data_IF_446517969364
#
_entry.id   IF_446517969364
#
_cell.length_a   1.000
_cell.length_b   1.000
_cell.length_c   1.000
_cell.angle_alpha   90.00
_cell.angle_beta   90.00
_cell.angle_gamma   90.00
#
_symmetry.space_group_name_H-M   'P 1'
#
loop_
_entity.id
_entity.type
_entity.pdbx_description
1 polymer ?
#
# COMPACT_ATOMS: atom_id res chain seq x y z
N UNK A 1 -8.95 36.63 22.85
CA UNK A 1 -9.10 34.87 21.72
C UNK A 1 -7.82 34.32 21.71
N UNK A 2 -7.98 33.42 22.57
CA UNK A 2 -6.69 32.21 22.63
C UNK A 2 -6.53 31.32 21.91
N UNK A 3 -5.22 31.72 20.82
CA UNK A 3 -4.95 31.00 19.81
C UNK A 3 -4.20 29.91 20.15
N UNK A 4 -3.87 29.92 21.40
CA UNK A 4 -2.97 28.26 21.84
C UNK A 4 -4.12 27.08 22.05
N UNK A 5 -5.51 26.93 21.76
CA UNK A 5 -6.01 25.75 21.78
C UNK A 5 -6.72 25.05 20.48
N UNK A 6 -5.82 25.70 19.28
CA UNK A 6 -6.14 24.74 18.02
C UNK A 6 -4.92 24.02 17.57
N UNK A 7 -3.91 23.72 18.49
CA UNK A 7 -2.54 23.04 18.16
C UNK A 7 -2.99 21.59 19.21
N UNK A 8 -4.26 21.46 20.06
CA UNK A 8 -4.20 20.52 20.95
C UNK A 8 -5.11 19.64 20.65
N UNK A 9 -5.42 19.03 19.61
CA UNK A 9 -6.06 18.01 19.42
C UNK A 9 -4.98 16.80 18.74
N UNK A 10 -3.98 16.70 19.38
CA UNK A 10 -3.34 15.45 19.93
C UNK A 10 -4.04 14.50 19.77
N UNK A 11 -4.73 13.54 18.72
CA UNK A 11 -5.01 12.49 18.62
C UNK A 11 -4.65 11.64 19.43
N UNK A 12 -5.42 11.00 20.56
CA UNK A 12 -5.25 9.77 21.24
C UNK A 12 -5.19 8.45 20.20
N UNK A 13 -4.52 8.80 19.23
CA UNK A 13 -4.96 7.80 18.11
C UNK A 13 -3.43 6.89 18.15
N UNK A 14 -3.34 5.50 18.57
CA UNK A 14 -2.15 5.27 18.18
C UNK A 14 -1.63 5.60 16.51
N UNK A 15 -0.56 5.71 16.74
CA UNK A 15 0.34 6.37 15.28
C UNK A 15 -0.01 5.18 14.40
N UNK A 16 -0.75 5.59 13.04
CA UNK A 16 -0.78 4.42 12.17
C UNK A 16 0.58 3.92 11.48
N UNK A 17 0.74 2.84 11.08
CA UNK A 17 1.60 2.12 10.96
C UNK A 17 2.01 2.72 9.10
N UNK A 18 2.88 2.66 8.45
CA UNK A 18 3.26 2.79 7.00
C UNK A 18 2.53 2.29 6.20
N UNK A 19 2.09 2.57 5.05
CA UNK A 19 1.15 2.27 3.69
C UNK A 19 1.35 0.20 3.73
N UNK A 20 2.89 0.94 3.55
CA UNK A 20 3.70 -0.80 3.47
C UNK A 20 4.01 -1.54 4.63
N UNK A 21 3.66 -1.30 5.43
CA UNK A 21 3.62 -2.34 7.02
C UNK A 21 2.65 -2.76 7.51
N UNK A 22 2.56 -4.26 7.68
CA UNK A 22 1.67 -4.85 8.73
C UNK A 22 1.70 -6.30 8.82
N UNK A 23 0.36 -6.95 8.95
CA UNK A 23 0.78 -8.19 8.90
C UNK A 23 -0.12 -8.95 8.09
N UNK A 24 0.14 -10.32 8.02
CA UNK A 24 -0.48 -11.32 7.22
C UNK A 24 -0.95 -12.25 8.56
N UNK A 25 -2.69 -12.49 7.97
CA UNK A 25 -3.14 -13.23 9.18
C UNK A 25 -4.35 -14.16 8.61
N UNK A 26 -3.95 -15.70 9.02
CA UNK A 26 -4.99 -16.68 9.14
C UNK A 26 -6.03 -17.38 9.96
N UNK A 27 -7.15 -17.48 10.20
CA UNK A 27 -8.36 -17.84 10.69
C UNK A 27 -9.08 -18.80 9.95
N UNK A 28 -8.92 -19.73 10.73
CA UNK A 28 -10.05 -21.04 10.72
C UNK A 28 -10.74 -20.86 11.15
N UNK A 29 -12.37 -21.05 10.32
CA UNK A 29 -13.71 -21.20 10.76
C UNK A 29 -14.92 -22.02 9.68
N UNK A 30 -14.98 -22.70 10.08
CA UNK A 30 -16.49 -24.15 9.30
C UNK A 30 -15.77 -24.98 8.76
N UNK A 31 -14.42 -25.21 9.83
CA UNK A 31 -13.66 -25.93 8.89
C UNK A 31 -12.78 -25.22 7.57
N UNK A 32 -12.45 -24.23 6.98
CA UNK A 32 -11.86 -22.93 5.98
C UNK A 32 -10.97 -22.18 6.26
N UNK A 33 -10.08 -22.06 5.66
CA UNK A 33 -9.00 -21.59 6.02
C UNK A 33 -9.26 -19.70 5.37
N UNK A 34 -8.78 -18.73 5.89
CA UNK A 34 -9.01 -17.10 5.29
C UNK A 34 -7.67 -17.15 5.10
N UNK A 35 -6.59 -16.37 4.42
CA UNK A 35 -5.44 -15.51 4.23
C UNK A 35 -6.24 -14.45 4.42
N UNK A 36 -5.55 -13.76 5.17
CA UNK A 36 -5.70 -11.90 4.62
C UNK A 36 -4.68 -11.01 5.47
N UNK A 37 -4.55 -9.75 5.01
CA UNK A 37 -3.84 -8.67 5.47
C UNK A 37 -4.34 -7.59 6.14
N UNK A 38 -4.18 -7.50 7.14
CA UNK A 38 -4.04 -5.79 7.64
C UNK A 38 -2.75 -5.14 8.90
N UNK A 39 -3.12 -3.81 8.75
CA UNK A 39 -2.44 -3.17 10.00
C UNK A 39 -2.76 -3.35 11.57
N UNK A 40 -4.21 -4.07 11.30
CA UNK A 40 -4.66 -4.41 12.68
C UNK A 40 -5.40 -4.94 12.91
N UNK A 41 -4.67 -6.34 12.80
CA UNK A 41 -5.42 -7.87 12.47
C UNK A 41 -6.54 -8.37 13.34
N UNK A 42 -6.26 -8.32 14.80
CA UNK A 42 -6.76 -8.24 15.80
C UNK A 42 -8.13 -8.16 15.86
N UNK A 43 -8.64 -6.25 15.21
CA UNK A 43 -9.53 -6.00 15.28
C UNK A 43 -10.66 -6.49 13.95
N UNK A 44 -9.61 -6.73 13.03
CA UNK A 44 -10.20 -7.32 11.72
C UNK A 44 -10.50 -8.62 11.90
N UNK A 45 -10.00 -8.82 12.60
CA UNK A 45 -10.66 -11.15 13.00
C UNK A 45 -11.68 -10.58 13.72
N UNK A 46 -12.10 -9.92 14.76
CA UNK A 46 -13.05 -9.29 15.55
C UNK A 46 -14.32 -8.74 14.44
N UNK A 47 -14.22 -8.19 13.81
CA UNK A 47 -14.89 -8.05 12.67
C UNK A 47 -15.79 -8.54 12.21
N UNK A 48 -14.37 -9.95 11.50
CA UNK A 48 -14.85 -11.31 10.73
C UNK A 48 -15.97 -12.03 11.45
N UNK A 49 -15.53 -12.32 12.81
CA UNK A 49 -15.57 -13.07 13.97
C UNK A 49 -17.71 -12.67 14.08
N UNK A 50 -17.58 -11.08 14.15
CA UNK A 50 -19.05 -10.61 14.69
C UNK A 50 -19.82 -10.35 13.40
N UNK A 51 -19.58 -10.20 12.47
CA UNK A 51 -20.25 -10.36 11.38
C UNK A 51 -20.66 -11.52 10.55
N UNK A 52 -19.75 -12.98 10.83
CA UNK A 52 -19.92 -14.22 10.48
C UNK A 52 -20.71 -15.00 11.53
N UNK A 53 -21.13 -14.61 12.63
CA UNK A 53 -22.06 -15.44 14.06
C UNK A 53 -20.47 -16.50 14.42
N UNK A 54 -19.13 -16.28 13.54
CA UNK A 54 -18.39 -17.39 14.31
C UNK A 54 -17.96 -17.47 15.72
N UNK A 55 -17.78 -18.92 16.41
CA UNK A 55 -17.61 -18.56 17.69
C UNK A 55 -16.36 -19.15 18.19
N UNK A 56 -16.01 -19.88 17.26
CA UNK A 56 -14.73 -20.63 17.53
C UNK A 56 -13.63 -20.57 16.08
N UNK A 57 -12.60 -19.30 16.16
CA UNK A 57 -11.87 -19.46 15.16
C UNK A 57 -10.52 -19.68 15.59
N UNK A 58 -9.90 -20.36 15.86
CA UNK A 58 -7.96 -20.67 15.46
C UNK A 58 -7.55 -19.62 15.01
N UNK A 59 -6.72 -18.68 15.31
CA UNK A 59 -6.33 -17.66 14.34
C UNK A 59 -4.88 -17.59 14.38
N UNK A 60 -4.00 -17.03 13.77
CA UNK A 60 -2.60 -16.99 13.36
C UNK A 60 -2.04 -15.38 12.74
N UNK A 61 -1.36 -14.82 13.41
CA UNK A 61 -1.17 -13.21 13.06
C UNK A 61 0.10 -13.45 12.81
N UNK A 62 1.14 -12.75 11.63
CA UNK A 62 2.59 -13.21 11.53
C UNK A 62 3.58 -11.71 12.43
N UNK A 63 4.30 -11.59 12.12
CA UNK A 63 4.96 -10.63 12.74
C UNK A 63 4.94 -9.57 11.60
N UNK A 64 5.12 -8.50 12.58
CA UNK A 64 4.75 -6.96 11.82
C UNK A 64 6.01 -6.87 10.64
N UNK A 65 5.79 -6.79 9.41
CA UNK A 65 6.91 -6.73 8.52
C UNK A 65 6.29 -5.82 7.26
N UNK A 66 7.60 -4.96 6.43
CA UNK A 66 7.45 -4.32 5.44
C UNK A 66 6.71 -5.59 4.11
N UNK A 67 6.13 -4.75 3.22
CA UNK A 67 5.74 -5.42 1.96
C UNK A 67 4.77 -6.87 2.36
N UNK A 68 3.67 -6.32 3.00
CA UNK A 68 2.91 -7.51 3.59
C UNK A 68 1.69 -8.14 2.35
N UNK A 69 1.36 -7.03 1.94
CA UNK A 69 0.67 -7.07 0.47
C UNK A 69 1.66 -8.50 -0.62
N UNK A 70 2.65 -8.11 -0.63
CA UNK A 70 3.21 -9.21 -1.69
C UNK A 70 3.05 -10.39 -0.86
N UNK A 71 3.76 -10.37 0.35
CA UNK A 71 3.80 -11.58 1.15
C UNK A 71 2.12 -12.70 1.04
N UNK A 72 1.00 -11.68 1.28
CA UNK A 72 -0.36 -12.16 0.61
C UNK A 72 -0.71 -13.00 -0.54
N UNK A 73 -0.42 -11.99 -1.45
CA UNK A 73 0.08 -12.79 -2.57
C UNK A 73 0.37 -14.16 -2.99
N UNK A 74 1.91 -13.81 -2.70
CA UNK A 74 3.01 -14.82 -2.72
C UNK A 74 1.83 -16.24 -1.68
N UNK A 75 1.65 -16.20 -0.61
CA UNK A 75 0.34 -17.32 -0.25
C UNK A 75 -0.55 -17.69 -0.70
N UNK A 76 -1.59 -16.50 -1.28
CA UNK A 76 -2.42 -16.68 -2.02
C UNK A 76 -1.99 -17.89 -3.39
N UNK A 77 -1.22 -17.51 -4.35
CA UNK A 77 -0.40 -18.21 -5.26
C UNK A 77 -0.01 -19.57 -4.84
N UNK A 78 0.63 -20.02 -3.53
CA UNK A 78 0.93 -20.97 -3.04
C UNK A 78 -0.21 -22.00 -2.64
N UNK A 79 -1.26 -21.63 -2.32
CA UNK A 79 -2.51 -22.48 -2.07
C UNK A 79 -3.65 -22.09 -2.80
N UNK A 80 -3.14 -21.49 -4.07
CA UNK A 80 -4.69 -21.26 -5.37
C UNK A 80 -5.14 -22.46 -5.81
N UNK A 81 -4.32 -23.91 -5.36
CA UNK A 81 -4.64 -25.17 -5.93
C UNK A 81 -5.96 -25.65 -4.95
N UNK A 82 -5.91 -25.14 -3.50
CA UNK A 82 -7.06 -25.12 -2.51
C UNK A 82 -8.41 -24.21 -2.28
N UNK A 83 -7.91 -23.14 -3.28
CA UNK A 83 -9.07 -21.91 -3.31
C UNK A 83 -10.38 -22.51 -3.32
N UNK A 84 -11.21 -22.09 -2.28
CA UNK A 84 -12.77 -22.14 -2.92
C UNK A 84 -13.63 -21.34 -3.37
N UNK A 85 -13.51 -19.89 -2.64
CA UNK A 85 -14.03 -19.08 -2.62
C UNK A 85 -13.17 -17.61 -2.59
N UNK A 86 -12.88 -16.93 -3.06
CA UNK A 86 -12.19 -15.42 -2.92
C UNK A 86 -11.19 -15.77 -2.06
N UNK A 87 -11.29 -15.22 -1.02
CA UNK A 87 -9.83 -15.82 -0.10
C UNK A 87 -10.10 -16.59 1.00
N UNK A 88 -10.74 -17.90 0.72
CA UNK A 88 -11.26 -18.60 1.58
C UNK A 88 -10.42 -20.39 0.93
N UNK A 89 -10.02 -20.98 1.83
CA UNK A 89 -8.77 -22.06 1.02
C UNK A 89 -9.24 -23.90 1.89
N UNK A 90 -9.77 -24.70 1.19
CA UNK A 90 -9.65 -26.18 1.87
C UNK A 90 -8.47 -26.67 2.10
N UNK A 91 -8.05 -25.74 2.78
CA UNK A 91 -6.40 -26.83 3.49
C UNK A 91 -6.93 -26.64 4.98
N UNK A 92 -5.85 -27.45 5.92
CA UNK A 92 -5.49 -27.09 7.45
C UNK A 92 -4.98 -25.75 7.92
N UNK A 93 -5.58 -25.98 9.07
CA UNK A 93 -4.88 -24.16 9.38
C UNK A 93 -2.84 -24.19 9.45
N UNK A 94 -2.47 -25.43 9.68
CA UNK A 94 -1.24 -25.61 10.55
C UNK A 94 -0.72 -25.26 8.75
N UNK A 95 -1.10 -25.85 7.75
CA UNK A 95 -0.45 -26.01 6.39
C UNK A 95 -0.47 -24.20 6.02
N UNK A 96 -1.60 -23.74 6.29
CA UNK A 96 -2.08 -22.26 5.46
C UNK A 96 -0.71 -21.51 6.45
N UNK A 97 -0.50 -21.99 7.95
CA UNK A 97 0.43 -21.24 8.90
C UNK A 97 1.80 -21.96 8.52
N UNK A 98 2.16 -22.61 8.02
CA UNK A 98 3.99 -22.69 7.48
C UNK A 98 3.94 -21.79 6.14
N UNK A 99 2.81 -21.94 5.31
CA UNK A 99 3.00 -21.22 3.95
C UNK A 99 3.40 -19.74 4.24
N UNK A 100 2.54 -19.20 4.98
CA UNK A 100 2.94 -18.18 5.75
C UNK A 100 4.21 -17.76 6.10
N UNK A 101 4.67 -18.72 6.94
CA UNK A 101 6.03 -18.60 7.98
C UNK A 101 7.11 -18.83 6.86
N UNK A 102 6.63 -19.99 5.67
CA UNK A 102 7.78 -19.71 4.61
C UNK A 102 7.89 -18.51 3.24
N UNK A 103 6.58 -17.71 3.17
CA UNK A 103 6.24 -16.62 2.70
C UNK A 103 7.44 -15.31 3.00
N UNK A 104 7.44 -15.39 4.64
CA UNK A 104 8.27 -14.37 5.33
C UNK A 104 9.31 -14.81 5.64
N UNK A 105 10.26 -16.16 5.11
CA UNK A 105 11.50 -16.19 5.18
C UNK A 105 12.51 -15.15 5.25
N UNK A 106 12.13 -14.61 4.11
CA UNK A 106 12.89 -13.49 3.22
C UNK A 106 12.75 -12.07 3.68
N UNK A 107 11.68 -11.84 4.68
CA UNK A 107 11.33 -10.37 4.60
C UNK A 107 11.48 -9.76 5.74
N UNK A 108 11.64 -11.14 6.54
CA UNK A 108 12.45 -10.24 8.38
C UNK A 108 11.03 -9.60 8.76
N UNK A 109 11.47 -9.05 10.24
CA UNK A 109 10.64 -8.95 11.22
C UNK A 109 10.48 -7.09 11.16
N UNK A 110 9.75 -6.25 10.61
CA UNK A 110 10.12 -4.46 10.71
C UNK A 110 9.95 -4.10 12.50
N UNK A 111 11.20 -3.49 12.58
CA UNK A 111 10.80 -2.51 13.34
C UNK A 111 10.58 -0.92 14.10
N UNK A 112 10.71 -0.84 14.97
CA UNK A 112 9.76 0.57 15.26
C UNK A 112 11.06 1.23 14.17
N UNK A 113 11.98 1.52 14.43
CA UNK A 113 13.00 2.36 13.74
C UNK A 113 12.60 2.04 12.44
N UNK A 114 12.40 1.06 11.88
CA UNK A 114 12.49 0.46 10.24
C UNK A 114 10.90 1.15 9.89
N UNK A 115 9.94 1.53 11.26
CA UNK A 115 8.79 2.19 10.70
C UNK A 115 8.35 3.49 10.46
N UNK A 116 9.84 4.05 11.32
CA UNK A 116 9.94 5.56 10.84
C UNK A 116 10.45 6.09 9.94
N UNK A 117 11.41 5.50 9.43
CA UNK A 117 12.18 5.70 8.48
C UNK A 117 11.30 5.64 7.08
N UNK A 118 10.60 4.47 7.10
CA UNK A 118 9.41 4.64 5.91
C UNK A 118 8.49 5.46 6.20
N UNK A 119 7.98 5.65 7.47
CA UNK A 119 7.12 7.02 7.38
C UNK A 119 7.66 7.98 7.35
N UNK A 120 8.96 8.34 7.55
CA UNK A 120 10.10 9.91 7.38
C UNK A 120 9.76 9.85 5.65
N UNK A 121 9.99 8.61 4.54
CA UNK A 121 10.24 8.44 3.43
C UNK A 121 8.84 8.58 3.07
N UNK A 122 8.10 8.34 3.10
CA UNK A 122 6.24 8.82 2.79
C UNK A 122 6.39 10.02 3.04
N UNK A 123 6.82 10.59 3.66
CA UNK A 123 5.87 12.39 3.90
C UNK A 123 6.74 12.99 3.20
N UNK A 124 8.05 12.54 3.05
CA UNK A 124 9.26 13.31 2.29
C UNK A 124 8.55 13.22 0.67
N UNK A 125 8.08 12.00 0.06
CA UNK A 125 7.94 11.69 -1.20
C UNK A 125 6.42 12.69 -1.94
N UNK A 126 5.66 12.50 -0.46
CA UNK A 126 3.97 13.48 -0.57
C UNK A 126 4.47 14.71 -0.65
N UNK A 127 5.27 15.46 0.14
CA UNK A 127 5.64 16.62 -0.04
C UNK A 127 6.30 17.13 -1.22
N UNK A 128 7.61 16.26 -1.92
CA UNK A 128 7.64 16.31 -3.25
C UNK A 128 6.44 16.46 -4.50
N UNK A 129 5.89 15.24 -4.19
CA UNK A 129 4.85 15.15 -5.15
C UNK A 129 3.93 16.57 -5.06
N UNK A 130 3.63 16.73 -3.85
CA UNK A 130 2.55 17.95 -3.53
C UNK A 130 3.48 19.13 -4.50
N UNK A 131 4.81 19.42 -4.08
CA UNK A 131 5.22 20.86 -4.70
C UNK A 131 5.23 20.63 -5.94
N UNK A 132 5.80 19.64 -7.03
CA UNK A 132 5.37 19.03 -8.39
C UNK A 132 4.45 19.39 -8.43
N UNK A 133 3.43 19.17 -7.93
CA UNK A 133 1.50 19.38 -8.30
C UNK A 133 1.26 21.05 -8.58
N UNK A 134 1.57 21.72 -7.44
CA UNK A 134 2.00 22.99 -7.47
C UNK A 134 2.37 23.87 -8.54
N UNK A 135 3.69 23.11 -8.78
CA UNK A 135 4.46 24.02 -9.76
C UNK A 135 3.76 23.53 -11.02
N UNK A 136 3.25 22.35 -11.69
CA UNK A 136 2.58 21.99 -12.55
C UNK A 136 0.93 23.21 -12.66
N UNK A 137 0.55 23.66 -11.49
CA UNK A 137 -0.86 24.26 -11.64
C UNK A 137 -0.57 25.40 -11.83
N UNK A 138 0.99 26.24 -11.38
CA UNK A 138 1.50 27.68 -11.92
C UNK A 138 1.70 28.12 -12.91
N UNK A 139 2.29 26.89 -13.62
CA UNK A 139 2.91 26.79 -14.76
C UNK A 139 1.89 27.12 -15.79
N UNK A 140 0.55 26.71 -15.62
CA UNK A 140 -0.46 26.32 -16.53
C UNK A 140 -1.93 26.57 -16.07
N UNK A 141 -1.86 27.98 -16.14
CA UNK A 141 -3.21 28.73 -15.53
C UNK A 141 -4.68 28.95 -16.02
N UNK A 142 -3.93 27.77 -17.75
CA UNK A 142 -5.59 27.46 -18.76
C UNK A 142 -6.04 26.39 -18.55
N UNK A 143 -5.25 25.70 -17.53
CA UNK A 143 -5.75 24.48 -17.07
C UNK A 143 -7.13 23.81 -15.61
N UNK A 144 -7.28 25.27 -15.33
CA UNK A 144 -7.97 25.45 -14.37
C UNK A 144 -9.31 24.34 -14.47
N UNK A 145 -9.78 24.07 -15.42
CA UNK A 145 -11.18 23.41 -15.73
C UNK A 145 -10.96 21.57 -15.96
N UNK A 146 -9.36 20.90 -16.28
CA UNK A 146 -9.58 19.67 -16.85
C UNK A 146 -9.65 18.82 -15.07
N UNK A 147 -10.52 18.51 -14.64
CA UNK A 147 -10.28 17.57 -13.32
C UNK A 147 -9.13 16.30 -13.47
N UNK A 148 -8.34 16.03 -12.38
CA UNK A 148 -7.41 14.72 -12.59
C UNK A 148 -8.66 13.30 -12.56
N UNK A 149 -9.34 13.41 -12.34
CA UNK A 149 -10.71 12.05 -12.25
C UNK A 149 -11.03 12.20 -13.97
N UNK A 150 -10.69 12.61 -14.92
CA UNK A 150 -10.99 12.79 -16.08
C UNK A 150 -9.61 12.18 -16.85
N UNK A 151 -8.64 11.75 -16.59
CA UNK A 151 -7.44 10.82 -17.31
C UNK A 151 -7.89 9.81 -17.35
N UNK A 152 -8.19 8.85 -18.53
CA UNK A 152 -8.99 8.31 -18.75
C UNK A 152 -8.16 6.86 -18.78
N UNK A 153 -6.42 7.03 -18.68
CA UNK A 153 -5.78 5.82 -18.15
C UNK A 153 -4.48 6.09 -17.64
N UNK A 154 -3.36 5.19 -17.30
CA UNK A 154 -2.62 5.56 -16.80
C UNK A 154 -1.31 5.87 -17.38
N UNK A 155 -1.49 5.65 -18.42
CA UNK A 155 -0.57 5.82 -19.82
C UNK A 155 -0.34 7.52 -20.10
N UNK A 156 -1.85 7.91 -20.07
CA UNK A 156 -1.93 9.33 -20.29
C UNK A 156 -1.30 9.72 -19.61
N UNK A 157 -1.61 9.42 -17.80
CA UNK A 157 -0.78 10.26 -16.85
C UNK A 157 0.83 10.11 -17.18
N UNK A 158 1.01 8.92 -17.58
CA UNK A 158 2.51 8.90 -17.52
C UNK A 158 2.96 9.94 -18.47
N UNK A 159 2.77 9.37 -19.90
CA UNK A 159 2.95 10.70 -21.02
C UNK A 159 2.92 12.04 -20.52
N UNK A 160 1.98 12.40 -20.09
CA UNK A 160 1.42 13.60 -19.11
C UNK A 160 2.74 14.07 -17.90
N UNK A 161 3.33 13.08 -16.99
CA UNK A 161 4.45 13.76 -16.35
C UNK A 161 5.80 13.53 -17.01
N UNK A 162 6.10 12.82 -18.25
CA UNK A 162 7.10 13.16 -19.03
C UNK A 162 7.19 14.42 -19.79
N UNK A 163 5.88 14.73 -20.68
CA UNK A 163 5.88 16.12 -21.20
C UNK A 163 6.26 17.30 -20.57
N UNK A 164 5.29 16.92 -19.22
CA UNK A 164 5.73 18.40 -17.81
C UNK A 164 6.75 18.31 -17.50
N UNK A 165 7.62 17.30 -17.17
CA UNK A 165 9.29 16.99 -16.92
C UNK A 165 9.99 17.72 -17.60
N UNK A 166 9.67 17.62 -18.66
CA UNK A 166 11.14 17.95 -19.91
C UNK A 166 10.30 20.07 -19.81
N UNK A 167 8.76 20.45 -19.74
CA UNK A 167 8.57 21.41 -19.93
C UNK A 167 9.17 22.43 -18.62
N UNK A 168 8.72 21.83 -17.50
CA UNK A 168 9.26 22.58 -16.46
C UNK A 168 10.63 22.13 -15.85
N UNK A 169 11.05 21.29 -16.11
CA UNK A 169 12.90 21.19 -16.30
C UNK A 169 12.69 20.79 -14.45
N UNK A 170 11.75 19.87 -14.39
CA UNK A 170 11.32 19.17 -13.14
C UNK A 170 13.17 17.97 -12.90
N UNK A 171 13.29 17.89 -11.12
CA UNK A 171 14.47 17.20 -11.09
C UNK A 171 14.18 15.87 -11.12
N UNK A 172 15.01 14.43 -11.07
CA UNK A 172 14.58 13.04 -11.14
C UNK A 172 13.68 13.20 -10.11
N UNK A 173 14.29 13.05 -8.59
CA UNK A 173 13.51 12.79 -7.31
C UNK A 173 11.58 13.55 -7.53
N UNK A 174 12.14 14.83 -7.76
CA UNK A 174 10.11 15.25 -8.53
C UNK A 174 9.78 14.19 -9.40
N UNK A 175 10.47 14.35 -10.34
CA UNK A 175 9.64 13.04 -11.70
C UNK A 175 9.22 11.81 -11.10
N UNK A 176 10.15 11.30 -10.12
CA UNK A 176 9.98 9.98 -9.24
C UNK A 176 9.18 9.91 -8.31
N UNK A 177 9.05 11.05 -7.94
CA UNK A 177 7.88 11.33 -6.73
C UNK A 177 6.38 11.42 -7.14
N UNK A 178 6.60 12.22 -8.55
CA UNK A 178 4.96 12.10 -9.24
C UNK A 178 4.10 10.89 -9.94
N UNK A 179 5.55 10.13 -10.62
CA UNK A 179 5.61 8.70 -10.69
C UNK A 179 5.01 7.39 -9.80
N UNK A 180 5.27 7.88 -8.50
CA UNK A 180 4.93 7.27 -7.27
C UNK A 180 3.90 7.65 -6.36
N UNK A 181 3.41 9.01 -6.66
CA UNK A 181 1.99 9.67 -6.12
C UNK A 181 0.74 8.63 -7.36
N UNK A 182 1.58 9.08 -8.59
CA UNK A 182 0.36 8.14 -9.62
C UNK A 182 -0.11 6.64 -9.62
N UNK A 183 0.98 5.90 -8.98
CA UNK A 183 1.11 4.66 -8.86
C UNK A 183 -0.42 4.07 -7.64
N UNK A 184 0.54 5.19 -6.64
CA UNK A 184 -0.62 5.08 -5.58
C UNK A 184 -1.97 5.31 -5.81
N UNK A 185 -2.30 6.15 -6.78
CA UNK A 185 -3.92 6.66 -7.07
C UNK A 185 -4.14 5.20 -7.78
N UNK A 186 -3.27 4.80 -9.08
CA UNK A 186 -3.94 3.97 -9.43
C UNK A 186 -4.11 2.52 -9.35
N UNK A 187 -3.19 2.33 -8.16
CA UNK A 187 -3.49 0.87 -7.76
C UNK A 187 -2.19 0.03 -8.46
N UNK A 188 -0.72 -0.37 -7.63
CA UNK A 188 0.06 -0.66 -8.36
C UNK A 188 0.40 -1.59 -9.36
N UNK A 189 -0.83 -2.49 -9.97
CA UNK A 189 -0.56 -3.38 -10.79
C UNK A 189 -0.86 -2.91 -12.37
N UNK A 190 -1.00 -1.70 -12.92
CA UNK A 190 -1.68 -1.57 -14.00
C UNK A 190 -0.56 -0.34 -14.33
N UNK A 191 0.44 0.20 -13.27
CA UNK A 191 1.35 0.84 -13.99
C UNK A 191 2.48 -0.19 -14.44
N UNK A 192 2.90 -1.37 -13.71
CA UNK A 192 3.96 -2.10 -14.45
C UNK A 192 3.75 -2.80 -15.40
N UNK A 193 2.42 -2.48 -16.07
CA UNK A 193 2.39 -3.29 -17.43
C UNK A 193 2.59 -2.38 -18.62
N UNK A 194 2.97 -0.97 -18.64
CA UNK A 194 3.14 -0.42 -20.04
C UNK A 194 4.42 0.81 -19.22
N UNK A 195 5.20 0.66 -18.18
CA UNK A 195 6.51 1.69 -18.18
C UNK A 195 7.78 0.58 -18.26
N UNK A 196 8.57 1.64 -18.94
CA UNK A 196 9.72 0.62 -19.85
C UNK A 196 10.61 1.51 -19.00
N UNK A 197 10.94 0.93 -17.42
CA UNK A 197 11.62 1.63 -16.30
C UNK A 197 13.22 1.77 -16.60
N UNK A 198 13.73 0.36 -17.89
CA UNK A 198 15.17 0.45 -18.06
C UNK A 198 15.43 1.65 -18.78
N UNK A 199 14.52 2.40 -19.63
CA UNK A 199 15.34 3.45 -20.31
C UNK A 199 15.08 5.01 -19.13
N UNK A 200 14.27 4.75 -18.34
CA UNK A 200 14.36 5.94 -17.21
C UNK A 200 15.62 6.14 -16.34
N UNK A 201 16.28 4.94 -16.29
CA UNK A 201 17.27 4.30 -15.04
C UNK A 201 18.69 4.76 -15.55
N UNK A 202 18.64 4.48 -16.93
CA UNK A 202 19.89 4.52 -18.11
C UNK A 202 20.19 5.94 -18.51
N UNK A 203 19.02 7.01 -18.50
CA UNK A 203 19.88 8.45 -18.74
C UNK A 203 20.50 9.06 -17.17
N UNK A 204 20.85 9.09 -16.53
CA UNK A 204 20.98 9.52 -15.01
C UNK A 204 22.63 9.34 -15.06
#
# INVERSE_FOLDING_TARGET
>A
MDHASEFRRQATGTPRLPRTVGHVYVIEAKGRIKVGRSQRPIQRIRGLVSQSGLTETRHFISVLHEGYQATEIAVHTSLASFRIVGEWFACSFDAAVTTVLSALADVGECSNARCEEIRSEEITRAELASLALRRLFDANPLHSQTSLSDVPNARHGCELIESMASTLSLSNSEVLALYAALADQLGHSKLLQGMDLQGLLGAA
#
